data_IF_223737464011
#
_entry.id   IF_223737464011
#
_cell.length_a   1.000
_cell.length_b   1.000
_cell.length_c   1.000
_cell.angle_alpha   90.00
_cell.angle_beta   90.00
_cell.angle_gamma   90.00
#
_symmetry.space_group_name_H-M   'P 1'
#
loop_
_entity.id
_entity.type
_entity.pdbx_description
1 polymer ?
#
# COMPACT_ATOMS: atom_id res chain seq x y z
N UNK A 1 -7.57 12.42 1.06
CA UNK A 1 -5.88 11.91 1.00
C UNK A 1 -6.03 11.25 2.49
N UNK A 2 -4.97 9.96 2.39
CA UNK A 2 -4.90 8.70 3.38
C UNK A 2 -5.20 7.59 2.73
N UNK A 3 -6.12 7.22 1.89
CA UNK A 3 -6.13 6.05 1.21
C UNK A 3 -4.75 5.86 -0.20
N UNK A 4 -4.90 4.67 -0.32
CA UNK A 4 -3.62 4.23 -1.86
C UNK A 4 -3.99 2.62 -1.85
N UNK A 5 -4.65 2.43 -3.25
CA UNK A 5 -5.04 1.28 -3.65
C UNK A 5 -4.38 0.93 -5.09
N UNK A 6 -3.89 0.01 -5.29
CA UNK A 6 -3.46 -0.07 -6.54
C UNK A 6 -3.67 -2.09 -7.05
N UNK A 7 -3.57 -2.39 -8.03
CA UNK A 7 -3.46 -3.57 -8.38
C UNK A 7 -1.74 -3.62 -8.97
N UNK A 8 -1.39 -5.07 -9.39
CA UNK A 8 0.11 -5.01 -9.83
C UNK A 8 -0.26 -6.91 -11.03
N UNK A 9 -0.69 -6.38 -11.74
CA UNK A 9 -1.25 -8.02 -12.70
C UNK A 9 0.22 -9.17 -12.79
N UNK A 10 1.48 -8.00 -12.97
CA UNK A 10 2.50 -9.13 -12.67
C UNK A 10 2.71 -10.26 -11.56
N UNK A 11 2.49 -9.56 -10.22
CA UNK A 11 2.78 -10.52 -9.26
C UNK A 11 1.24 -10.48 -8.57
N UNK A 12 -0.04 -10.68 -9.26
CA UNK A 12 -0.88 -11.26 -9.13
C UNK A 12 -1.81 -10.61 -7.89
N UNK A 13 -0.99 -9.09 -7.54
CA UNK A 13 -1.05 -8.76 -6.25
C UNK A 13 -2.19 -7.29 -6.10
N UNK A 14 -3.68 -7.45 -5.26
CA UNK A 14 -4.56 -6.48 -5.27
C UNK A 14 -3.65 -5.44 -3.82
N UNK A 15 -3.71 -4.59 -3.71
CA UNK A 15 -3.76 -3.56 -2.54
C UNK A 15 -4.50 -2.49 -2.00
N UNK A 16 -4.83 -2.44 -1.00
CA UNK A 16 -5.95 -1.52 -0.31
C UNK A 16 -5.47 -0.98 0.79
N UNK A 17 -4.92 0.66 1.09
CA UNK A 17 -4.81 1.31 2.22
C UNK A 17 -5.93 2.05 2.56
N UNK A 18 -6.09 2.27 3.70
CA UNK A 18 -7.19 3.47 4.20
C UNK A 18 -6.72 3.82 5.66
N UNK A 19 -6.12 4.94 5.61
CA UNK A 19 -5.83 5.68 7.07
C UNK A 19 -7.20 6.01 7.52
N UNK A 20 -7.29 5.62 9.28
CA UNK A 20 -8.35 5.96 10.16
C UNK A 20 -8.54 7.67 10.40
N UNK A 21 -7.27 8.47 10.76
CA UNK A 21 -7.06 9.64 10.85
C UNK A 21 -6.07 10.34 9.87
N UNK A 22 -6.40 11.66 9.24
CA UNK A 22 -5.00 11.84 7.97
C UNK A 22 -4.77 13.29 8.96
N UNK A 23 -3.66 13.10 9.31
CA UNK A 23 -2.38 14.10 9.69
C UNK A 23 -1.81 15.32 8.19
N UNK A 24 -1.39 16.51 8.33
CA UNK A 24 -1.16 17.05 7.85
C UNK A 24 0.00 17.27 7.05
N UNK A 25 0.67 17.15 6.19
CA UNK A 25 0.00 17.25 4.60
C UNK A 25 -0.70 16.08 4.32
N UNK A 26 -1.60 16.33 3.36
CA UNK A 26 -2.68 15.08 2.92
C UNK A 26 -1.78 13.63 2.07
N UNK A 27 -2.32 12.61 2.32
CA UNK A 27 -1.22 11.78 1.67
C UNK A 27 -1.71 9.95 2.63
N UNK A 28 -1.12 9.26 2.15
CA UNK A 28 -0.99 7.75 2.66
C UNK A 28 0.12 7.97 3.57
N UNK A 29 0.26 7.11 4.94
CA UNK A 29 1.52 7.57 5.96
C UNK A 29 2.35 7.04 5.18
N UNK A 30 3.47 7.47 5.41
CA UNK A 30 4.78 7.31 5.26
C UNK A 30 5.20 5.26 6.04
N UNK A 31 4.62 5.02 6.71
CA UNK A 31 4.85 3.23 7.13
C UNK A 31 4.81 2.72 5.69
N UNK A 32 3.26 3.17 4.94
CA UNK A 32 2.78 2.58 4.37
C UNK A 32 3.60 2.28 3.09
N UNK A 33 4.52 2.96 2.15
CA UNK A 33 5.25 2.69 1.69
C UNK A 33 6.65 1.02 1.62
N UNK A 34 6.90 0.84 3.32
CA UNK A 34 7.26 -0.29 3.35
C UNK A 34 6.55 -1.80 3.82
N UNK A 35 5.24 -1.09 3.70
CA UNK A 35 3.91 -2.29 3.94
C UNK A 35 3.68 -2.67 2.32
N UNK A 36 3.56 -1.94 1.81
CA UNK A 36 3.26 -2.06 0.34
C UNK A 36 4.81 -2.83 -0.41
N UNK A 37 6.04 -2.60 -0.20
CA UNK A 37 7.25 -3.34 -0.25
C UNK A 37 7.11 -4.59 0.43
N UNK A 38 6.39 -4.85 1.73
CA UNK A 38 6.68 -6.32 2.08
C UNK A 38 5.45 -7.01 1.25
N UNK A 39 4.40 -6.23 0.85
CA UNK A 39 3.83 -7.43 0.72
C UNK A 39 3.37 -7.79 -0.95
N UNK A 40 4.32 -6.54 -1.39
CA UNK A 40 5.04 -6.86 -3.38
C UNK A 40 5.54 -8.37 -2.69
N UNK A 41 7.04 -8.20 -2.25
CA UNK A 41 7.96 -9.18 -1.97
C UNK A 41 7.20 -10.27 -1.65
N UNK A 42 6.84 -11.11 -0.92
CA UNK A 42 5.40 -11.89 -0.51
C UNK A 42 4.51 -12.69 -1.79
N UNK A 43 4.40 -11.31 -2.38
CA UNK A 43 3.63 -11.65 -3.86
C UNK A 43 4.48 -12.43 -4.55
N UNK A 44 5.97 -11.91 -4.73
CA UNK A 44 6.69 -12.51 -5.43
C UNK A 44 7.30 -13.52 -5.39
N UNK A 45 7.29 -14.23 -4.15
CA UNK A 45 7.94 -15.69 -3.52
C UNK A 45 7.04 -16.90 -3.57
N UNK A 46 6.34 -16.60 -4.81
CA UNK A 46 5.06 -17.64 -4.50
C UNK A 46 5.45 -18.19 -6.24
#
# INVERSE_FOLDING_TARGET
GGSQAFADPRSGLAYGYTRRWMAFPGGAAPENQRFVRAVHRAALAV
#
